data_IF_832436050613
#
_entry.id   IF_832436050613
#
_cell.length_a   1.000
_cell.length_b   1.000
_cell.length_c   1.000
_cell.angle_alpha   90.00
_cell.angle_beta   90.00
_cell.angle_gamma   90.00
#
_symmetry.space_group_name_H-M   'P 1'
#
loop_
_entity.id
_entity.type
_entity.pdbx_description
1 polymer ?
#
# COMPACT_ATOMS: atom_id res chain seq x y z
N UNK A 1 3.38 22.78 21.38
CA UNK A 1 4.03 21.97 20.75
C UNK A 1 5.45 22.85 20.44
N UNK A 2 6.17 22.47 21.13
CA UNK A 2 7.61 23.71 20.42
C UNK A 2 8.06 22.96 19.16
N UNK A 3 9.14 23.87 19.02
CA UNK A 3 9.73 23.90 17.67
C UNK A 3 10.26 22.74 17.37
N UNK A 4 10.94 22.10 18.25
CA UNK A 4 11.52 20.71 18.35
C UNK A 4 10.66 19.89 17.78
N UNK A 5 10.02 19.56 18.77
CA UNK A 5 8.62 18.49 18.48
C UNK A 5 7.91 18.39 17.57
N UNK A 6 7.83 19.65 16.50
CA UNK A 6 7.54 19.61 15.21
C UNK A 6 8.58 19.28 14.24
N UNK A 7 9.42 19.20 14.52
CA UNK A 7 10.76 18.85 14.05
C UNK A 7 10.49 17.51 13.66
N UNK A 8 10.77 16.77 14.46
CA UNK A 8 10.52 15.37 14.97
C UNK A 8 9.26 14.62 14.64
N UNK A 9 7.98 14.98 14.43
CA UNK A 9 7.12 15.35 13.88
C UNK A 9 6.68 15.14 12.30
N UNK A 10 7.76 16.11 11.93
CA UNK A 10 7.99 16.04 10.28
C UNK A 10 8.86 15.09 9.98
N UNK A 11 9.92 14.89 10.35
CA UNK A 11 10.90 13.72 10.64
C UNK A 11 10.40 12.36 10.44
N UNK A 12 9.24 12.00 11.74
CA UNK A 12 8.52 10.52 11.44
C UNK A 12 7.45 10.69 10.83
N UNK A 13 6.64 11.28 10.21
CA UNK A 13 6.08 11.52 8.75
C UNK A 13 6.62 10.97 7.63
N UNK A 14 7.63 12.02 7.58
CA UNK A 14 8.62 11.54 6.45
C UNK A 14 8.92 10.11 6.16
N UNK A 15 9.56 9.86 6.99
CA UNK A 15 9.71 8.73 7.21
C UNK A 15 9.00 7.62 7.30
N UNK A 16 7.60 7.93 7.68
CA UNK A 16 6.48 6.53 7.30
C UNK A 16 5.78 6.89 5.95
N UNK A 17 5.94 8.12 5.36
CA UNK A 17 5.25 8.17 4.31
C UNK A 17 5.73 7.19 3.01
N UNK A 18 6.84 6.09 2.88
CA UNK A 18 7.51 5.64 1.88
C UNK A 18 7.17 4.35 2.43
N UNK A 19 7.17 3.78 3.65
CA UNK A 19 6.54 2.38 3.72
C UNK A 19 5.01 2.18 3.95
N UNK A 20 4.23 3.28 4.02
CA UNK A 20 2.97 3.49 3.98
C UNK A 20 2.45 3.20 2.75
N UNK A 21 2.80 3.87 1.79
CA UNK A 21 3.34 3.95 0.37
C UNK A 21 3.08 2.35 0.19
N UNK A 22 4.11 1.69 0.69
CA UNK A 22 4.50 0.49 0.12
C UNK A 22 3.83 -0.40 0.58
N UNK A 23 3.96 -0.27 2.12
CA UNK A 23 2.12 -1.23 2.53
C UNK A 23 0.85 -1.10 2.20
N UNK A 24 0.60 -0.26 1.50
CA UNK A 24 -0.74 -0.22 0.43
C UNK A 24 -0.76 -0.75 -0.57
N UNK A 25 0.29 -0.52 -1.33
CA UNK A 25 0.13 -1.17 -2.89
C UNK A 25 0.04 -3.21 -1.97
N UNK A 26 1.54 -3.39 -1.35
CA UNK A 26 1.13 -4.60 -0.95
C UNK A 26 -0.29 -5.52 -0.56
N UNK A 27 -0.57 -4.50 0.15
CA UNK A 27 -2.08 -4.81 0.89
C UNK A 27 -3.37 -4.95 -0.24
N UNK A 28 -2.79 -4.09 -1.42
CA UNK A 28 -3.79 -4.07 -2.29
C UNK A 28 -3.61 -5.29 -3.09
N UNK A 29 -2.23 -5.57 -3.40
CA UNK A 29 -1.43 -6.89 -4.40
C UNK A 29 -2.18 -7.99 -3.63
N UNK A 30 -2.53 -8.29 -2.59
CA UNK A 30 -2.50 -9.23 -1.43
C UNK A 30 -3.90 -9.87 -1.55
N UNK A 31 -4.61 -8.76 -1.31
CA UNK A 31 -6.19 -8.45 -1.09
C UNK A 31 -6.68 -9.14 -3.15
N UNK A 32 -6.02 -8.62 -3.71
CA UNK A 32 -6.16 -8.76 -5.37
C UNK A 32 -5.66 -10.31 -5.32
N UNK A 33 -5.01 -11.02 -4.95
CA UNK A 33 -4.39 -12.47 -5.14
C UNK A 33 -5.21 -13.31 -4.44
N UNK A 34 -5.59 -12.85 -3.02
CA UNK A 34 -6.68 -13.67 -2.23
C UNK A 34 -7.85 -13.64 -3.15
N UNK A 35 -8.56 -12.39 -3.97
CA UNK A 35 -10.22 -12.31 -4.35
C UNK A 35 -9.73 -13.06 -6.00
N UNK A 36 -8.59 -12.77 -6.89
CA UNK A 36 -8.51 -13.30 -7.69
C UNK A 36 -7.70 -14.48 -7.58
N UNK A 37 -8.51 -16.01 -7.18
CA UNK A 37 -7.25 -17.21 -7.43
C UNK A 37 -7.14 -17.35 -8.60
N UNK A 38 -6.10 -16.48 -9.46
CA UNK A 38 -6.20 -16.64 -10.98
C UNK A 38 -5.72 -18.41 -11.20
N UNK A 39 -5.89 -19.13 -10.74
CA UNK A 39 -5.39 -20.31 -11.14
C UNK A 39 -6.96 -21.14 -11.25
N UNK A 40 -7.98 -20.18 -11.03
CA UNK A 40 -9.71 -21.24 -10.95
C UNK A 40 -10.40 -20.13 -11.76
N UNK A 41 -9.88 -19.01 -11.64
CA UNK A 41 -10.49 -17.72 -12.69
C UNK A 41 -9.77 -17.00 -13.24
N UNK A 42 -8.99 -17.57 -14.52
CA UNK A 42 -8.23 -16.76 -15.22
C UNK A 42 -9.28 -15.56 -16.25
N UNK A 43 -10.30 -15.65 -16.36
CA UNK A 43 -10.85 -14.69 -17.20
C UNK A 43 -11.25 -13.22 -16.61
N UNK A 44 -11.25 -13.15 -15.55
CA UNK A 44 -11.39 -12.21 -14.01
C UNK A 44 -10.53 -11.76 -14.21
N UNK A 45 -9.22 -12.09 -13.97
CA UNK A 45 -8.00 -11.51 -13.85
C UNK A 45 -7.93 -10.57 -15.55
N UNK A 46 -8.27 -11.07 -16.36
CA UNK A 46 -8.59 -10.05 -17.82
C UNK A 46 -8.68 -8.98 -18.24
N UNK A 47 -9.82 -8.40 -16.90
CA UNK A 47 -10.30 -7.23 -17.04
C UNK A 47 -9.86 -6.08 -15.94
N UNK A 48 -9.12 -7.02 -15.02
CA UNK A 48 -8.49 -6.18 -13.50
C UNK A 48 -7.60 -5.46 -13.89
N UNK A 49 -6.72 -5.93 -15.60
CA UNK A 49 -5.27 -5.46 -15.65
C UNK A 49 -5.43 -4.35 -16.62
N UNK A 50 -5.90 -3.19 -16.49
CA UNK A 50 -5.77 -2.17 -17.65
C UNK A 50 -4.64 -0.97 -17.17
#
# INVERSE_FOLDING_TARGET
>A
MNNHQNAIFHQITNFLKTPLALLGVDLKNFQFNKICHFANHPYLCKGLIL
#
